data_IF_624923008910
#
_entry.id   IF_624923008910
#
_cell.length_a   1.000
_cell.length_b   1.000
_cell.length_c   1.000
_cell.angle_alpha   90.00
_cell.angle_beta   90.00
_cell.angle_gamma   90.00
#
_symmetry.space_group_name_H-M   'P 1'
#
loop_
_entity.id
_entity.type
_entity.pdbx_description
1 polymer ?
#
# COMPACT_ATOMS: atom_id res chain seq x y z
N UNK A 1 37.14 33.58 -28.35
CA UNK A 1 36.49 32.84 -27.49
C UNK A 1 35.05 32.59 -27.37
N UNK A 2 34.84 31.10 -27.80
CA UNK A 2 33.36 31.36 -28.19
C UNK A 2 32.58 30.75 -26.72
N UNK A 3 31.30 31.12 -25.76
CA UNK A 3 30.69 31.02 -25.48
C UNK A 3 29.64 29.87 -25.52
N UNK A 4 30.29 28.54 -24.97
CA UNK A 4 29.61 26.85 -24.86
C UNK A 4 28.17 27.08 -23.98
N UNK A 5 27.46 27.77 -24.11
CA UNK A 5 26.73 27.54 -23.53
C UNK A 5 25.13 26.95 -24.57
N UNK A 6 25.57 25.17 -24.06
CA UNK A 6 24.19 24.43 -24.71
C UNK A 6 23.58 24.15 -23.86
N UNK A 7 22.22 24.36 -23.76
CA UNK A 7 21.44 24.30 -22.97
C UNK A 7 21.52 22.51 -22.17
N UNK A 8 21.69 22.03 -20.76
CA UNK A 8 21.64 20.56 -20.23
C UNK A 8 20.44 20.45 -20.11
N UNK A 9 19.97 19.06 -20.99
CA UNK A 9 18.98 18.54 -21.07
C UNK A 9 18.60 18.00 -19.47
N UNK A 10 17.60 18.79 -19.29
CA UNK A 10 16.83 18.26 -17.95
C UNK A 10 16.37 17.38 -18.13
N UNK A 11 16.08 16.29 -17.12
CA UNK A 11 15.28 15.24 -17.74
C UNK A 11 14.39 15.36 -16.99
N UNK A 12 13.08 14.85 -17.25
CA UNK A 12 11.69 14.84 -16.52
C UNK A 12 11.98 14.22 -15.56
N UNK A 13 10.97 15.25 -14.52
CA UNK A 13 11.69 14.54 -12.62
C UNK A 13 10.92 13.13 -12.90
N UNK A 14 11.03 12.29 -12.61
CA UNK A 14 10.67 11.00 -12.64
C UNK A 14 8.86 11.48 -11.99
N UNK A 15 8.07 11.31 -12.27
CA UNK A 15 6.93 10.86 -11.54
C UNK A 15 6.03 10.19 -11.00
N UNK A 16 6.44 9.42 -9.99
CA UNK A 16 6.38 7.94 -9.62
C UNK A 16 4.68 7.66 -9.52
N UNK A 17 4.01 6.94 -10.20
CA UNK A 17 2.90 6.96 -10.22
C UNK A 17 1.60 6.44 -8.93
N UNK A 18 0.56 6.93 -8.64
CA UNK A 18 0.06 6.22 -8.08
C UNK A 18 0.04 4.63 -7.47
N UNK A 19 -0.26 3.73 -8.56
CA UNK A 19 -0.57 2.04 -8.94
C UNK A 19 1.17 1.79 -8.39
N UNK A 20 2.10 2.32 -8.97
CA UNK A 20 3.77 2.17 -8.20
C UNK A 20 3.23 2.03 -6.48
N UNK A 21 2.99 2.93 -5.92
CA UNK A 21 2.71 3.49 -5.03
C UNK A 21 2.33 2.06 -4.08
N UNK A 22 0.72 2.12 -4.50
CA UNK A 22 0.12 0.68 -4.23
C UNK A 22 0.66 -0.69 -4.06
N UNK A 23 1.20 -0.98 -5.40
CA UNK A 23 2.40 -1.85 -5.29
C UNK A 23 3.42 -2.18 -4.07
N UNK A 24 3.89 -0.80 -3.93
CA UNK A 24 4.86 -1.26 -2.96
C UNK A 24 4.19 -1.29 -2.20
N UNK A 25 3.54 -0.61 -1.17
CA UNK A 25 2.61 -0.77 -0.15
C UNK A 25 2.40 -2.28 -0.04
N UNK A 26 1.29 -3.01 -1.22
CA UNK A 26 1.05 -4.13 -1.26
C UNK A 26 2.13 -5.21 -0.91
N UNK A 27 2.78 -5.03 -1.30
CA UNK A 27 4.29 -6.01 -1.41
C UNK A 27 4.51 -5.59 0.07
N UNK A 28 4.93 -4.99 0.80
CA UNK A 28 5.24 -4.63 1.78
C UNK A 28 4.65 -5.44 3.22
N UNK A 29 3.51 -5.28 2.82
CA UNK A 29 2.07 -5.94 3.69
C UNK A 29 2.40 -7.57 3.73
N UNK A 30 2.88 -7.80 1.97
CA UNK A 30 1.95 -9.60 1.85
C UNK A 30 3.47 -9.82 2.79
N UNK A 31 4.51 -8.90 2.81
CA UNK A 31 5.74 -9.69 3.45
C UNK A 31 6.00 -9.78 4.60
N UNK A 32 4.37 -9.45 5.89
CA UNK A 32 4.72 -9.61 7.01
C UNK A 32 3.87 -10.85 7.46
N UNK A 33 4.05 -11.62 8.11
CA UNK A 33 3.40 -12.83 8.51
C UNK A 33 2.56 -12.45 9.44
N UNK A 34 1.06 -13.36 9.75
CA UNK A 34 0.06 -13.09 10.26
C UNK A 34 -1.01 -11.67 9.79
N UNK A 35 -0.87 -11.31 9.11
CA UNK A 35 -1.71 -9.86 8.52
C UNK A 35 -1.83 -10.30 7.10
N UNK A 36 -2.95 -10.01 6.18
CA UNK A 36 -3.81 -10.35 5.37
C UNK A 36 -4.51 -8.93 4.52
N UNK A 37 -4.04 -8.15 3.93
CA UNK A 37 -4.60 -6.98 2.78
C UNK A 37 -6.66 -7.39 2.74
N UNK A 38 -7.36 -6.90 3.28
CA UNK A 38 -8.43 -7.00 3.72
C UNK A 38 -9.12 -6.87 2.02
N UNK A 39 -9.85 -7.54 1.81
CA UNK A 39 -10.67 -6.99 0.59
C UNK A 39 -11.88 -5.53 0.64
N UNK A 40 -11.71 -4.77 -0.33
CA UNK A 40 -12.64 -3.81 0.11
C UNK A 40 -14.30 -4.29 -0.05
N UNK A 41 -15.05 -3.88 0.73
CA UNK A 41 -16.35 -3.63 0.98
C UNK A 41 -16.96 -3.52 -0.27
N UNK A 42 -17.53 -4.53 -1.38
CA UNK A 42 -18.66 -4.32 -2.52
C UNK A 42 -19.27 -4.16 -1.94
N UNK A 43 -20.67 -3.02 -2.49
CA UNK A 43 -21.75 -2.88 -2.70
C UNK A 43 -21.81 -3.73 -4.18
N UNK A 44 -23.48 -4.44 -3.78
CA UNK A 44 -24.23 -5.03 -5.04
C UNK A 44 -24.19 -4.87 -6.30
N UNK A 45 -24.69 -3.27 -6.54
CA UNK A 45 -24.32 -2.52 -7.93
C UNK A 45 -22.89 -2.41 -8.30
N UNK A 46 -22.00 -2.95 -7.45
CA UNK A 46 -20.20 -2.79 -8.04
C UNK A 46 -20.28 -4.27 -8.33
N UNK A 47 -20.17 -5.18 -7.76
CA UNK A 47 -20.33 -6.14 -8.37
C UNK A 47 -20.72 -7.30 -9.61
N UNK A 48 -22.52 -6.76 -9.37
CA UNK A 48 -22.71 -6.59 -10.97
C UNK A 48 -21.88 -5.94 -11.92
N UNK A 49 -21.56 -4.77 -11.47
CA UNK A 49 -20.88 -4.19 -12.56
C UNK A 49 -19.17 -4.75 -12.87
N UNK A 50 -18.39 -5.31 -12.18
CA UNK A 50 -17.15 -5.78 -12.32
C UNK A 50 -17.38 -7.50 -12.62
N UNK A 51 -18.80 -8.37 -13.15
CA UNK A 51 -18.74 -9.33 -13.45
C UNK A 51 -17.30 -9.93 -14.41
N UNK A 52 -16.72 -8.38 -14.79
CA UNK A 52 -15.35 -9.52 -15.93
C UNK A 52 -14.21 -9.14 -15.46
N UNK A 53 -13.58 -8.43 -14.35
CA UNK A 53 -12.51 -8.52 -13.42
C UNK A 53 -12.26 -9.09 -12.41
N UNK A 54 -12.01 -10.03 -12.14
CA UNK A 54 -11.97 -11.01 -10.97
C UNK A 54 -11.38 -10.72 -9.65
N UNK A 55 -10.25 -9.41 -9.69
CA UNK A 55 -9.81 -8.53 -8.58
C UNK A 55 -10.62 -7.84 -7.80
N UNK A 56 -11.04 -8.55 -6.85
CA UNK A 56 -11.94 -7.40 -5.95
C UNK A 56 -11.11 -6.05 -5.12
N UNK A 57 -11.74 -5.20 -4.97
CA UNK A 57 -10.79 -4.48 -4.83
C UNK A 57 -10.81 -4.19 -2.98
N UNK A 58 -9.48 -4.27 -3.11
CA UNK A 58 -8.42 -4.44 -1.85
C UNK A 58 -8.89 -3.03 -1.14
N UNK A 59 -8.87 -2.87 0.30
CA UNK A 59 -8.99 -2.20 0.88
C UNK A 59 -7.88 -1.47 1.74
N UNK A 60 -7.23 -0.90 1.07
CA UNK A 60 -5.52 -0.56 0.27
C UNK A 60 -5.89 0.98 -0.85
N UNK A 61 -5.32 1.98 0.12
CA UNK A 61 -5.63 3.24 -0.61
C UNK A 61 -4.20 4.14 -0.40
N UNK A 62 -3.89 4.36 -1.57
CA UNK A 62 -2.99 5.70 -1.22
C UNK A 62 -3.24 6.80 -2.07
N UNK A 63 -3.25 7.52 -1.38
CA UNK A 63 -3.11 9.18 -1.52
C UNK A 63 -1.86 10.14 -1.79
N UNK A 64 -1.44 11.21 -2.69
CA UNK A 64 -0.59 11.21 -2.86
C UNK A 64 -0.96 12.83 -3.24
N UNK A 65 -0.05 13.90 -2.45
CA UNK A 65 -0.44 15.35 -2.33
C UNK A 65 1.10 16.02 -2.71
N UNK A 66 1.17 16.20 -4.21
CA UNK A 66 2.67 16.66 -3.98
C UNK A 66 3.92 15.44 -4.01
N UNK A 67 5.08 15.51 -2.80
CA UNK A 67 6.05 14.80 -2.21
C UNK A 67 5.37 14.52 -0.85
N UNK A 68 4.15 14.42 -0.49
CA UNK A 68 3.37 13.70 1.07
C UNK A 68 2.40 12.43 0.19
N UNK A 69 2.89 11.60 0.96
CA UNK A 69 1.92 10.05 1.00
C UNK A 69 1.45 9.86 2.17
N UNK A 70 0.17 9.57 1.88
CA UNK A 70 -0.99 9.28 2.93
C UNK A 70 -1.53 7.50 2.85
N UNK A 71 -0.80 6.48 3.43
CA UNK A 71 -1.76 5.20 3.52
C UNK A 71 -2.77 5.07 4.04
N UNK A 72 -3.96 4.35 3.57
CA UNK A 72 -5.37 3.72 4.38
C UNK A 72 -5.31 2.16 3.84
N UNK A 73 -4.99 1.39 5.14
CA UNK A 73 -4.94 -0.05 4.57
C UNK A 73 -6.05 -0.94 6.13
N UNK A 74 -6.95 -1.37 5.17
CA UNK A 74 -7.76 -2.21 6.24
C UNK A 74 -6.88 -3.74 6.13
N UNK A 75 -6.67 -4.24 7.37
CA UNK A 75 -5.63 -5.42 7.59
C UNK A 75 -6.47 -6.58 8.62
N UNK A 76 -6.71 -7.86 8.48
CA UNK A 76 -7.01 -9.00 8.63
C UNK A 76 -5.60 -9.31 9.66
N UNK A 77 -6.35 -9.93 10.53
CA UNK A 77 -4.57 -10.26 11.51
C UNK A 77 -5.31 -11.76 11.95
N UNK A 78 -4.27 -12.44 11.96
CA UNK A 78 -4.29 -14.35 12.18
C UNK A 78 -4.61 -14.19 13.47
N UNK A 79 -5.58 -15.22 14.34
CA UNK A 79 -5.88 -15.19 15.52
C UNK A 79 -4.45 -15.56 16.62
N UNK A 80 -4.25 -15.00 17.55
CA UNK A 80 -3.29 -15.40 18.47
C UNK A 80 -2.21 -14.91 18.06
N UNK A 81 -2.48 -14.00 17.22
CA UNK A 81 -0.92 -12.96 17.08
C UNK A 81 -1.11 -11.53 17.91
N UNK A 82 -0.47 -11.07 18.30
CA UNK A 82 -0.78 -9.70 19.35
C UNK A 82 -1.04 -8.61 17.71
N UNK A 83 -2.41 -8.27 17.74
CA UNK A 83 -2.74 -7.22 16.84
C UNK A 83 -2.25 -5.52 16.31
N UNK A 84 -2.27 -5.19 18.32
CA UNK A 84 -1.36 -3.90 17.73
C UNK A 84 0.41 -4.01 17.34
N UNK A 85 1.11 -5.13 17.83
CA UNK A 85 2.36 -4.93 17.73
C UNK A 85 2.41 -5.11 16.31
N UNK A 86 1.38 -6.34 15.43
CA UNK A 86 1.31 -6.37 13.94
C UNK A 86 0.95 -5.25 13.31
N UNK A 87 -0.09 -4.41 13.90
CA UNK A 87 -0.56 -2.86 13.27
C UNK A 87 0.73 -1.82 13.24
N UNK A 88 1.61 -2.01 14.33
CA UNK A 88 2.71 -0.87 14.44
C UNK A 88 3.98 -1.64 13.44
N UNK A 89 3.85 -2.61 12.92
CA UNK A 89 4.59 -3.06 12.23
C UNK A 89 4.32 -3.22 10.90
N UNK A 90 3.12 -2.71 10.71
CA UNK A 90 2.70 -2.71 9.58
C UNK A 90 2.98 -1.02 8.95
N UNK A 91 2.80 -0.11 9.73
CA UNK A 91 2.86 1.42 10.03
C UNK A 91 4.27 1.22 9.59
N UNK A 92 5.33 0.74 10.20
CA UNK A 92 6.93 1.17 10.03
C UNK A 92 6.84 1.05 8.77
N UNK A 93 7.10 -0.83 8.72
CA UNK A 93 7.46 -1.14 6.79
C UNK A 93 6.77 -0.34 6.20
N UNK A 94 5.24 -0.12 5.71
CA UNK A 94 5.18 0.53 4.37
C UNK A 94 5.40 1.77 4.80
N UNK A 95 5.70 2.43 5.57
CA UNK A 95 6.20 3.91 6.01
C UNK A 95 7.84 3.77 5.09
N UNK A 96 8.46 3.23 5.85
CA UNK A 96 10.53 2.64 5.58
C UNK A 96 10.07 2.39 3.84
N UNK A 97 9.66 1.64 3.14
CA UNK A 97 9.78 1.08 2.04
C UNK A 97 8.96 2.11 1.27
N UNK A 98 7.96 2.93 1.39
CA UNK A 98 7.78 3.74 0.72
C UNK A 98 8.84 4.91 0.33
N UNK A 99 9.33 5.21 1.77
CA UNK A 99 10.23 6.53 1.59
C UNK A 99 11.40 6.09 0.72
N UNK A 100 11.71 5.05 1.25
CA UNK A 100 12.73 4.17 0.50
C UNK A 100 13.16 3.83 -0.85
N UNK A 101 12.17 3.22 -1.19
CA UNK A 101 11.84 3.65 -2.47
C UNK A 101 11.60 4.02 -3.60
N UNK A 102 11.27 5.23 -3.24
CA UNK A 102 10.50 6.71 -4.05
C UNK A 102 10.97 7.22 -3.82
N UNK A 103 11.87 7.99 -2.69
CA UNK A 103 11.93 9.05 -2.28
C UNK A 103 11.06 10.30 -1.61
N UNK A 104 9.84 9.76 -1.30
CA UNK A 104 8.62 10.93 -1.54
C UNK A 104 8.59 10.62 0.22
N UNK A 105 7.90 11.31 1.21
CA UNK A 105 7.68 11.46 2.19
C UNK A 105 6.44 11.29 2.81
N UNK A 106 6.54 9.90 3.52
CA UNK A 106 5.15 9.45 4.01
C UNK A 106 4.49 10.63 4.98
N UNK A 107 3.44 11.01 5.30
CA UNK A 107 2.73 11.94 6.13
C UNK A 107 2.01 10.99 7.07
N UNK A 108 1.55 10.14 6.55
CA UNK A 108 0.58 8.50 7.74
C UNK A 108 0.57 7.48 7.20
N UNK A 109 0.45 6.41 7.79
CA UNK A 109 -0.26 5.03 7.64
C UNK A 109 -1.24 4.88 8.27
N UNK A 110 -2.68 4.78 7.79
CA UNK A 110 -3.72 4.37 9.14
C UNK A 110 -4.21 3.06 8.55
N UNK A 111 -4.18 2.20 9.93
CA UNK A 111 -4.25 0.88 9.67
C UNK A 111 -5.23 0.54 10.71
N UNK A 112 -6.33 -0.22 9.81
CA UNK A 112 -7.30 -0.57 10.30
C UNK A 112 -7.74 -1.96 10.86
N UNK A 113 -8.19 -2.70 11.59
CA UNK A 113 -7.62 -4.16 11.56
C UNK A 113 -9.74 -4.20 11.30
N UNK A 114 -9.78 -5.11 10.47
CA UNK A 114 -11.45 -5.38 9.74
C UNK A 114 -11.62 -6.92 10.38
N UNK A 115 -10.66 -7.49 10.54
CA UNK A 115 -11.17 -8.93 11.07
C UNK A 115 -10.12 -9.85 11.98
N UNK A 116 -10.37 -10.77 12.27
CA UNK A 116 -9.32 -12.11 12.28
C UNK A 116 -9.33 -13.19 12.16
N UNK A 117 -8.71 -13.91 11.41
CA UNK A 117 -8.89 -14.73 10.48
C UNK A 117 -8.23 -16.02 11.76
N UNK A 118 -8.78 -17.18 10.88
CA UNK A 118 -7.72 -18.42 11.79
C UNK A 118 -6.42 -18.85 10.74
N UNK A 119 -5.20 -19.57 11.22
CA UNK A 119 -4.37 -19.49 10.72
C UNK A 119 -4.46 -20.85 9.43
N UNK A 120 -3.92 -20.47 8.29
CA UNK A 120 -4.15 -21.22 7.08
C UNK A 120 -3.25 -22.06 7.59
N UNK A 121 -3.09 -23.25 8.21
CA UNK A 121 -3.01 -24.60 8.65
C UNK A 121 -3.55 -25.54 9.70
N UNK A 122 -4.43 -24.50 10.45
CA UNK A 122 -4.87 -25.63 11.64
C UNK A 122 -6.18 -26.76 10.50
N UNK A 123 -5.24 -27.76 10.72
CA UNK A 123 -6.54 -28.62 10.31
C UNK A 123 -7.42 -29.53 11.94
N UNK A 124 -8.61 -29.35 11.73
CA UNK A 124 -9.24 -30.04 12.75
C UNK A 124 -9.44 -31.42 12.48
#
# INVERSE_FOLDING_TARGET
MANNNTPQPSFPEVEISRNVLTDIAQATLEGIEGIEVAHASLNVGEVLRNQGNPRRPRALKVTREGQAVTVDVGLNIEFGRNLTGLAAQAQRAVCENVELMTGLKVKAVNVTVLDVTLPKGGHA
#
